data_IF_475618630715
#
_entry.id   IF_475618630715
#
_cell.length_a   1.000
_cell.length_b   1.000
_cell.length_c   1.000
_cell.angle_alpha   90.00
_cell.angle_beta   90.00
_cell.angle_gamma   90.00
#
_symmetry.space_group_name_H-M   'P 1'
#
loop_
_entity.id
_entity.type
_entity.pdbx_description
1 polymer ?
#
# COMPACT_ATOMS: atom_id res chain seq x y z
N UNK A 1 -25.90 4.44 -6.52
CA UNK A 1 -25.42 3.88 -7.46
C UNK A 1 -25.53 2.44 -6.95
N UNK A 2 -26.31 1.48 -8.20
CA UNK A 2 -26.11 0.50 -8.48
C UNK A 2 -25.21 -0.71 -8.59
N UNK A 3 -25.84 -1.56 -6.92
CA UNK A 3 -24.54 -2.79 -6.56
C UNK A 3 -24.36 -3.46 -7.68
N UNK A 4 -23.46 -3.83 -8.59
CA UNK A 4 -22.79 -4.80 -9.11
C UNK A 4 -22.97 -6.47 -8.58
N UNK A 5 -23.17 -7.65 -9.31
CA UNK A 5 -23.48 -8.79 -8.30
C UNK A 5 -22.06 -9.52 -8.97
N UNK A 6 -21.69 -10.19 -8.14
CA UNK A 6 -20.56 -10.90 -8.84
C UNK A 6 -21.16 -11.86 -8.96
N UNK A 7 -19.81 -12.48 -10.08
CA UNK A 7 -19.84 -13.44 -10.64
C UNK A 7 -19.11 -14.31 -10.55
N UNK A 8 -19.07 -16.05 -10.66
CA UNK A 8 -18.11 -16.95 -10.36
C UNK A 8 -16.42 -16.48 -9.93
N UNK A 9 -16.47 -16.69 -8.93
CA UNK A 9 -14.87 -16.28 -8.42
C UNK A 9 -14.81 -14.76 -8.03
N UNK A 10 -15.61 -13.49 -7.96
CA UNK A 10 -15.64 -12.32 -7.83
C UNK A 10 -16.03 -12.29 -6.42
N UNK A 11 -15.73 -11.15 -5.53
CA UNK A 11 -16.22 -10.50 -4.72
C UNK A 11 -17.08 -9.13 -4.48
N UNK A 12 -17.91 -9.07 -3.92
CA UNK A 12 -18.61 -7.74 -3.95
C UNK A 12 -17.69 -7.01 -3.05
N UNK A 13 -16.98 -5.17 -3.44
CA UNK A 13 -16.65 -4.87 -2.45
C UNK A 13 -17.76 -4.02 -1.23
N UNK A 14 -18.83 -3.88 -1.19
CA UNK A 14 -20.30 -3.90 -0.35
C UNK A 14 -20.37 -5.19 0.62
N UNK A 15 -19.59 -6.22 0.22
CA UNK A 15 -19.56 -7.12 1.35
C UNK A 15 -18.61 -7.05 2.14
N UNK A 16 -17.49 -6.10 2.33
CA UNK A 16 -16.41 -6.14 3.43
C UNK A 16 -17.05 -5.53 4.31
N UNK A 17 -16.73 -5.69 5.45
CA UNK A 17 -16.87 -5.35 6.87
C UNK A 17 -16.56 -3.76 7.16
N UNK A 18 -17.24 -2.96 8.05
CA UNK A 18 -16.24 -2.19 8.82
C UNK A 18 -16.93 -2.38 10.51
N UNK A 19 -15.67 -2.32 10.79
CA UNK A 19 -14.27 -2.14 10.67
C UNK A 19 -13.67 -3.01 9.59
N UNK A 20 -12.33 -2.86 9.15
CA UNK A 20 -11.70 -3.54 7.88
C UNK A 20 -11.56 -4.79 8.06
N UNK A 21 -11.40 -6.11 7.23
CA UNK A 21 -10.79 -6.95 7.84
C UNK A 21 -9.63 -7.53 6.94
N UNK A 22 -9.06 -8.32 8.19
CA UNK A 22 -7.33 -8.75 7.55
C UNK A 22 -7.68 -9.90 7.01
N UNK A 23 -7.17 -9.86 6.17
CA UNK A 23 -7.01 -11.45 5.19
C UNK A 23 -5.55 -12.15 4.93
N UNK A 24 -5.01 -13.46 5.16
CA UNK A 24 -4.04 -14.00 4.18
C UNK A 24 -4.20 -13.85 2.96
N UNK A 25 -3.21 -13.64 2.20
CA UNK A 25 -3.29 -13.89 0.80
C UNK A 25 -1.80 -14.82 0.18
N UNK A 26 -2.30 -15.38 -1.01
CA UNK A 26 -1.50 -16.62 -0.72
C UNK A 26 -1.42 -16.26 -2.76
N UNK A 27 -1.49 -15.39 -3.24
CA UNK A 27 -1.58 -14.81 -4.80
C UNK A 27 -0.48 -14.66 -5.01
N UNK A 28 0.31 -14.78 -5.62
CA UNK A 28 1.68 -14.11 -6.43
C UNK A 28 1.60 -12.25 -6.16
N UNK A 29 2.03 -11.66 -5.67
CA UNK A 29 1.67 -10.24 -5.31
C UNK A 29 3.38 -9.71 -6.16
N UNK A 30 2.91 -9.07 -7.54
CA UNK A 30 4.33 -8.21 -7.69
C UNK A 30 4.09 -6.74 -8.16
N UNK A 31 5.07 -5.80 -7.81
CA UNK A 31 5.14 -4.40 -8.06
C UNK A 31 5.96 -3.86 -8.95
N UNK A 32 6.17 -3.52 -10.11
CA UNK A 32 6.98 -3.00 -10.84
C UNK A 32 7.48 -1.86 -10.79
N UNK A 33 8.56 -1.12 -10.59
CA UNK A 33 8.93 0.52 -10.80
C UNK A 33 9.86 0.82 -11.30
N UNK A 34 9.60 1.58 -12.17
CA UNK A 34 10.94 2.09 -13.92
C UNK A 34 11.31 0.79 -14.51
N UNK A 35 10.51 0.33 -14.88
CA UNK A 35 10.84 -1.45 -15.14
C UNK A 35 11.45 -2.39 -14.59
N UNK A 36 11.70 -2.29 -13.01
CA UNK A 36 12.00 -3.13 -12.23
C UNK A 36 11.08 -4.09 -11.61
N UNK A 37 11.09 -5.13 -11.54
CA UNK A 37 10.18 -5.91 -10.14
C UNK A 37 10.90 -5.48 -8.67
N UNK A 38 10.80 -4.57 -7.79
CA UNK A 38 10.45 -4.71 -6.54
C UNK A 38 9.74 -5.18 -5.57
N UNK A 39 8.94 -5.85 -5.87
CA UNK A 39 8.27 -6.99 -5.15
C UNK A 39 7.86 -8.03 -6.02
N UNK A 40 8.36 -9.37 -5.43
CA UNK A 40 7.43 -10.69 -5.76
C UNK A 40 7.49 -11.62 -5.13
N UNK A 41 6.41 -11.95 -4.59
CA UNK A 41 6.00 -13.35 -3.42
C UNK A 41 4.83 -13.80 -3.27
N UNK A 42 4.74 -14.62 -3.24
CA UNK A 42 3.19 -15.47 -3.22
C UNK A 42 2.74 -15.44 -1.70
N UNK A 43 3.24 -14.40 -0.67
CA UNK A 43 2.40 -14.39 0.45
C UNK A 43 2.42 -12.82 0.69
N UNK A 44 1.04 -12.57 1.70
CA UNK A 44 0.87 -11.01 1.90
C UNK A 44 -0.45 -10.99 2.86
N UNK A 45 -0.67 -10.06 3.30
CA UNK A 45 -2.40 -9.44 3.47
C UNK A 45 -3.07 -8.63 2.90
N UNK A 46 -4.33 -9.15 2.80
CA UNK A 46 -5.33 -7.88 2.06
C UNK A 46 -6.09 -7.32 3.15
N UNK A 47 -6.35 -5.94 3.36
CA UNK A 47 -7.13 -5.47 3.88
C UNK A 47 -8.24 -5.27 3.13
N UNK A 48 -9.70 -5.70 3.84
CA UNK A 48 -10.93 -5.76 3.05
C UNK A 48 -12.09 -4.61 3.82
N UNK A 49 -12.19 -3.61 3.31
CA UNK A 49 -12.79 -2.23 3.63
C UNK A 49 -14.22 -1.93 2.77
N UNK A 50 -15.29 -2.09 3.51
CA UNK A 50 -16.67 -1.60 2.52
C UNK A 50 -16.11 -0.40 1.38
N UNK A 51 -17.17 -0.90 -0.03
CA UNK A 51 -17.12 0.21 -0.73
C UNK A 51 -15.57 0.45 -1.76
N UNK A 52 -14.61 -0.69 -0.70
CA UNK A 52 -13.27 0.10 -1.78
C UNK A 52 -12.40 -1.18 -2.07
N UNK A 53 -11.92 -1.35 -3.26
CA UNK A 53 -10.78 -2.28 -3.32
C UNK A 53 -10.02 -2.90 -2.72
N UNK A 54 -9.59 -4.29 -2.07
CA UNK A 54 -8.82 -4.20 -1.72
C UNK A 54 -7.19 -4.14 -1.32
N UNK A 55 -6.96 -3.50 -0.42
CA UNK A 55 -5.70 -3.21 -0.34
C UNK A 55 -4.24 -4.22 0.03
N UNK A 56 -3.45 -4.77 -1.01
CA UNK A 56 -2.15 -5.72 -0.66
C UNK A 56 -1.11 -5.23 0.15
N UNK A 57 -0.89 -5.92 1.34
CA UNK A 57 0.58 -5.47 2.17
C UNK A 57 1.54 -6.86 1.90
N UNK A 58 2.48 -6.28 1.90
CA UNK A 58 3.71 -7.81 1.96
C UNK A 58 4.53 -7.03 3.04
N UNK A 59 5.57 -7.96 3.43
CA UNK A 59 6.50 -7.93 4.29
C UNK A 59 7.40 -7.10 4.01
N UNK A 60 7.75 -5.75 4.60
CA UNK A 60 9.17 -4.64 4.32
C UNK A 60 10.47 -5.37 3.73
N UNK A 61 10.82 -6.94 4.39
CA UNK A 61 11.97 -7.66 4.00
C UNK A 61 11.56 -8.87 2.66
N UNK A 62 10.17 -8.38 2.21
CA UNK A 62 9.79 -8.64 1.02
C UNK A 62 10.30 -7.71 -0.48
N UNK A 63 10.31 -6.74 -0.09
CA UNK A 63 10.35 -5.68 -0.80
C UNK A 63 11.94 -5.72 -1.45
N UNK A 64 12.88 -5.27 -2.73
CA UNK A 64 13.74 -5.10 -2.61
C UNK A 64 14.69 -4.33 -2.09
N UNK A 65 16.04 -4.31 -1.46
CA UNK A 65 16.74 -3.73 -0.79
C UNK A 65 16.98 -2.50 -1.20
N UNK A 66 16.97 -1.78 0.04
CA UNK A 66 17.29 -0.11 -0.66
C UNK A 66 16.42 0.42 -1.57
N UNK A 67 15.03 -0.03 -2.04
CA UNK A 67 14.05 0.65 -2.78
C UNK A 67 13.63 1.56 -1.92
N UNK A 68 13.12 1.20 -0.85
CA UNK A 68 12.69 1.76 -0.46
C UNK A 68 13.08 3.14 0.82
N UNK A 69 12.62 4.51 0.68
CA UNK A 69 13.17 5.58 1.60
C UNK A 69 12.01 5.74 2.32
N UNK A 70 12.77 6.89 3.52
CA UNK A 70 11.80 7.59 4.41
C UNK A 70 10.90 8.66 3.46
N UNK A 71 9.74 8.90 3.53
CA UNK A 71 9.32 10.04 2.51
C UNK A 71 8.86 11.12 3.44
N UNK A 72 9.28 12.78 2.84
CA UNK A 72 9.07 13.31 3.34
C UNK A 72 7.18 14.07 3.59
N UNK A 73 6.45 13.05 2.88
CA UNK A 73 4.84 12.99 2.89
C UNK A 73 4.24 13.08 4.11
N UNK A 74 3.29 14.13 4.54
CA UNK A 74 3.14 14.02 5.68
C UNK A 74 1.94 12.78 5.87
N UNK A 75 2.28 12.09 7.53
CA UNK A 75 1.69 11.58 7.51
C UNK A 75 -0.05 11.31 7.61
N UNK A 76 -0.38 10.24 7.75
CA UNK A 76 -2.16 10.43 7.75
C UNK A 76 -2.40 9.22 8.97
N UNK A 77 -4.03 9.46 9.24
CA UNK A 77 -4.80 8.74 10.40
C UNK A 77 -5.85 8.35 9.75
N UNK A 78 -5.49 7.17 10.32
CA UNK A 78 -7.01 6.30 9.89
C UNK A 78 -7.63 5.47 11.40
N UNK A 79 -8.52 5.92 11.57
CA UNK A 79 -9.17 5.53 12.69
C UNK A 79 -9.29 4.23 13.23
N UNK A 80 -9.20 3.33 12.28
CA UNK A 80 -9.31 1.49 12.46
C UNK A 80 -7.65 1.46 12.38
N UNK A 81 -6.94 1.76 11.65
CA UNK A 81 -5.34 1.42 11.14
C UNK A 81 -4.03 1.85 12.29
N UNK A 82 -4.38 3.27 12.67
CA UNK A 82 -3.71 4.04 13.26
C UNK A 82 -3.08 5.27 12.42
N UNK A 83 -1.68 5.52 12.45
CA UNK A 83 -0.90 6.64 11.72
C UNK A 83 -0.08 5.70 10.37
N UNK A 84 -0.69 6.23 9.29
CA UNK A 84 0.64 5.68 7.84
C UNK A 84 1.37 6.52 7.86
N UNK A 85 2.69 5.68 7.77
CA UNK A 85 3.54 6.71 7.38
C UNK A 85 4.18 6.37 5.95
N UNK A 86 4.90 7.05 4.93
CA UNK A 86 5.11 6.99 3.65
C UNK A 86 6.50 6.50 3.35
N UNK A 87 6.65 6.23 2.19
CA UNK A 87 7.94 5.98 1.35
C UNK A 87 8.09 6.35 0.39
N UNK A 88 9.17 6.92 -0.49
CA UNK A 88 9.29 6.61 -1.55
C UNK A 88 10.11 5.85 -1.78
N UNK A 89 10.14 5.22 -3.23
CA UNK A 89 10.87 4.80 -4.06
C UNK A 89 11.96 5.35 -4.59
N UNK A 90 13.17 4.97 -4.69
CA UNK A 90 14.26 5.02 -5.41
C UNK A 90 14.78 3.71 -6.44
N UNK A 91 14.78 3.87 -7.61
CA UNK A 91 15.13 3.00 -8.51
C UNK A 91 15.85 3.51 -9.57
N UNK A 92 16.82 3.18 -10.08
CA UNK A 92 17.85 3.49 -11.21
C UNK A 92 18.03 4.71 -10.89
N UNK A 93 17.99 5.07 -9.70
CA UNK A 93 18.57 6.56 -9.07
C UNK A 93 17.15 7.84 -9.48
N UNK A 94 15.84 7.06 -9.96
CA UNK A 94 14.94 7.93 -9.78
C UNK A 94 14.08 7.88 -8.93
N UNK A 95 13.48 8.92 -8.04
CA UNK A 95 13.01 9.04 -7.34
C UNK A 95 11.31 9.14 -7.27
N UNK A 96 10.47 8.12 -6.66
CA UNK A 96 8.85 8.01 -7.11
C UNK A 96 8.64 8.33 -5.61
N UNK A 97 7.83 9.42 -5.44
CA UNK A 97 7.19 10.27 -4.32
C UNK A 97 6.03 9.77 -3.39
N UNK A 98 6.32 9.10 -2.37
CA UNK A 98 4.76 8.32 -1.18
C UNK A 98 4.44 7.49 -2.31
N UNK A 99 5.24 6.61 -2.80
CA UNK A 99 4.42 5.54 -3.31
C UNK A 99 4.07 4.19 -2.58
N UNK A 100 4.41 4.63 -1.32
CA UNK A 100 3.90 3.03 -0.34
C UNK A 100 3.96 3.70 0.77
N UNK A 101 3.27 2.92 1.56
CA UNK A 101 3.17 3.49 3.04
C UNK A 101 2.87 1.80 4.64
N UNK A 102 3.22 2.50 5.65
CA UNK A 102 3.20 1.32 6.11
C UNK A 102 2.49 1.65 7.75
N UNK A 103 1.74 1.32 8.87
CA UNK A 103 1.62 1.80 10.07
C UNK A 103 2.53 1.07 10.58
N UNK A 104 3.60 1.83 11.29
CA UNK A 104 4.46 1.61 12.32
C UNK A 104 4.11 1.36 13.77
N UNK A 105 3.11 1.01 14.29
CA UNK A 105 2.08 1.47 15.38
C UNK A 105 1.05 1.42 15.65
N UNK A 106 0.66 0.43 14.55
CA UNK A 106 -1.00 -0.04 14.02
C UNK A 106 -2.09 -0.47 15.55
N UNK A 107 -3.04 0.19 15.18
CA UNK A 107 -3.73 -0.40 16.92
C UNK A 107 -4.19 -2.19 16.76
N UNK A 108 -4.20 -2.58 18.44
CA UNK A 108 -4.07 -3.64 18.69
C UNK A 108 -5.23 -4.59 17.96
N UNK A 109 -5.69 -4.65 17.12
CA UNK A 109 -6.91 -5.17 16.11
C UNK A 109 -6.08 -5.29 14.88
N UNK A 110 -4.86 -4.44 14.36
CA UNK A 110 -4.22 -4.54 12.93
C UNK A 110 -2.90 -4.87 13.37
N UNK A 111 -2.43 -5.17 14.51
CA UNK A 111 -0.54 -5.81 14.68
C UNK A 111 -0.08 -6.41 14.02
N UNK A 112 -0.81 -7.46 13.16
CA UNK A 112 -0.21 -7.92 12.29
C UNK A 112 0.24 -7.20 10.91
N UNK A 113 -0.31 -6.11 10.75
CA UNK A 113 0.06 -4.63 9.61
C UNK A 113 1.54 -4.67 10.16
N UNK A 114 2.30 -4.98 11.36
CA UNK A 114 3.10 -4.31 11.71
C UNK A 114 4.31 -4.71 10.88
N UNK A 115 5.44 -3.73 9.89
CA UNK A 115 6.62 -4.44 9.43
C UNK A 115 5.99 -4.65 7.78
N UNK A 116 4.65 -4.16 7.28
CA UNK A 116 3.87 -3.94 6.04
C UNK A 116 3.99 -3.30 5.62
N UNK A 117 3.92 -3.35 4.51
CA UNK A 117 4.04 -2.35 3.53
C UNK A 117 3.09 -2.76 2.41
N UNK A 118 2.52 -1.51 2.04
CA UNK A 118 1.27 -1.60 1.01
C UNK A 118 1.87 -0.49 -0.15
N UNK A 119 1.59 -0.86 -1.93
CA UNK A 119 1.67 0.20 -2.62
C UNK A 119 0.76 1.08 -3.59
N UNK A 120 0.64 1.89 -3.40
CA UNK A 120 -0.25 3.26 -4.33
C UNK A 120 -0.17 2.54 -5.63
N UNK A 121 -0.95 1.76 -6.73
CA UNK A 121 -0.98 1.34 -7.67
C UNK A 121 -1.19 2.35 -8.88
N UNK A 122 -1.63 3.46 -8.64
CA UNK A 122 -1.90 4.92 -9.29
C UNK A 122 -0.24 5.63 -8.79
N UNK A 123 0.46 4.87 -8.63
CA UNK A 123 2.13 6.07 -7.91
C UNK A 123 3.00 4.72 -8.69
N UNK A 124 2.67 3.63 -9.07
CA UNK A 124 3.79 2.64 -9.68
C UNK A 124 3.56 2.21 -10.96
N UNK A 125 4.63 1.75 -11.97
CA UNK A 125 4.36 1.45 -13.04
C UNK A 125 3.14 0.56 -13.20
N UNK A 126 3.48 -0.33 -12.50
CA UNK A 126 2.08 -1.48 -12.19
C UNK A 126 2.04 -2.57 -11.27
N UNK A 127 0.82 -2.91 -10.74
CA UNK A 127 0.59 -3.95 -9.88
C UNK A 127 0.22 -4.79 -10.32
N UNK A 128 0.18 -6.42 -9.72
CA UNK A 128 -0.16 -7.75 -10.06
C UNK A 128 -0.89 -8.77 -8.65
N UNK A 129 -1.78 -8.84 -9.10
CA UNK A 129 -2.40 -10.06 -8.01
C UNK A 129 -2.26 -11.34 -9.13
N UNK A 130 -1.29 -12.19 -8.57
CA UNK A 130 -0.95 -13.64 -9.63
C UNK A 130 -0.95 -12.84 -11.04
N UNK A 131 -1.58 -13.36 -11.94
CA UNK A 131 -2.05 -12.99 -13.28
C UNK A 131 -2.51 -11.47 -13.93
N UNK A 132 -3.20 -10.94 -12.85
CA UNK A 132 -4.25 -10.19 -12.81
C UNK A 132 -3.53 -8.58 -12.61
N UNK A 133 -3.46 -7.87 -14.17
CA UNK A 133 -2.51 -6.29 -13.54
C UNK A 133 -3.96 -5.86 -12.93
N UNK A 134 -3.52 -5.25 -11.93
CA UNK A 134 -4.26 -4.18 -11.13
C UNK A 134 -4.42 -2.78 -11.89
N UNK A 135 -5.87 -2.77 -11.78
CA UNK A 135 -6.28 -1.17 -11.92
C UNK A 135 -6.21 -0.54 -10.92
N UNK A 136 -5.92 0.85 -10.79
CA UNK A 136 -6.18 1.56 -9.61
C UNK A 136 -7.52 2.52 -9.41
N UNK A 137 -8.11 2.04 -8.23
CA UNK A 137 -9.13 2.83 -7.63
C UNK A 137 -9.07 4.47 -8.07
N UNK A 138 -7.89 5.16 -7.86
CA UNK A 138 -7.78 6.80 -7.77
C UNK A 138 -8.05 7.05 -6.42
N UNK A 139 -7.38 8.39 -6.08
CA UNK A 139 -7.95 8.86 -5.03
C UNK A 139 -6.67 8.38 -3.82
N UNK A 140 -7.22 8.63 -2.70
CA UNK A 140 -6.17 8.13 -1.47
C UNK A 140 -6.15 7.09 -0.58
N UNK A 141 -7.10 5.98 -1.33
CA UNK A 141 -7.22 4.59 -0.59
C UNK A 141 -6.27 3.54 -1.22
N UNK A 142 -5.73 3.71 -2.50
CA UNK A 142 -4.26 2.90 -2.99
C UNK A 142 -5.42 1.40 -3.33
N UNK A 143 -6.66 1.26 -3.60
CA UNK A 143 -7.00 -0.05 -3.56
C UNK A 143 -6.69 -0.71 -5.21
N UNK A 144 -6.62 -1.89 -5.05
CA UNK A 144 -6.00 -2.39 -6.13
C UNK A 144 -7.47 -3.11 -6.70
N UNK A 145 -7.90 -2.54 -8.22
CA UNK A 145 -9.44 -3.37 -8.81
C UNK A 145 -8.54 -4.29 -9.58
N UNK A 146 -8.94 -5.67 -9.62
CA UNK A 146 -8.63 -7.04 -10.38
C UNK A 146 -9.53 -7.69 -11.04
N UNK A 147 -9.65 -8.91 -11.67
CA UNK A 147 -11.06 -9.65 -12.20
C UNK A 147 -11.67 -9.83 -11.09
N UNK A 148 -11.05 -9.96 -10.04
CA UNK A 148 -11.82 -10.89 -8.77
C UNK A 148 -12.98 -10.00 -7.92
N UNK A 149 -12.61 -8.58 -8.04
CA UNK A 149 -13.74 -8.13 -7.37
C UNK A 149 -14.54 -7.00 -8.26
N UNK A 150 -16.05 -6.56 -7.86
CA UNK A 150 -17.08 -5.80 -8.15
C UNK A 150 -17.28 -4.59 -7.47
N UNK A 151 -17.46 -3.51 -8.21
CA UNK A 151 -17.69 -1.98 -7.47
C UNK A 151 -19.35 -1.98 -7.76
N UNK A 152 -19.82 -0.68 -7.33
CA UNK A 152 -19.25 -0.12 -7.96
C UNK A 152 -17.67 0.98 -6.58
N UNK A 153 -16.87 1.08 -6.83
CA UNK A 153 -15.85 1.67 -5.98
C UNK A 153 -15.59 3.04 -5.81
N UNK A 154 -15.09 3.39 -4.03
CA UNK A 154 -15.07 4.67 -3.32
C UNK A 154 -13.79 4.64 -3.89
N UNK A 155 -12.99 6.15 -3.91
CA UNK A 155 -14.15 7.02 -4.69
C UNK A 155 -13.95 6.70 -5.96
N UNK A 156 -14.71 6.67 -6.63
CA UNK A 156 -15.26 6.42 -8.18
C UNK A 156 -14.10 6.71 -8.90
N UNK A 157 -13.73 5.27 -9.83
CA UNK A 157 -12.77 5.25 -10.60
C UNK A 157 -12.48 6.82 -11.58
N UNK A 158 -11.78 7.43 -11.41
CA UNK A 158 -11.89 9.04 -12.08
C UNK A 158 -12.38 10.24 -11.09
N UNK A 159 -13.13 9.91 -10.33
CA UNK A 159 -13.21 11.22 -9.80
C UNK A 159 -11.93 11.94 -9.28
N UNK A 160 -11.69 12.82 -10.09
CA UNK A 160 -10.69 13.97 -9.96
C UNK A 160 -10.52 14.28 -8.22
N UNK A 161 -9.23 14.03 -7.54
CA UNK A 161 -9.04 14.41 -6.22
C UNK A 161 -8.99 16.21 -6.05
N UNK A 162 -9.01 16.68 -6.95
CA UNK A 162 -9.21 18.01 -6.93
C UNK A 162 -10.20 18.71 -6.38
N UNK A 163 -11.61 18.40 -7.01
CA UNK A 163 -12.83 18.64 -6.38
C UNK A 163 -13.52 18.72 -5.02
N UNK A 164 -12.11 17.94 -3.78
CA UNK A 164 -12.32 18.58 -2.77
C UNK A 164 -11.71 19.35 -2.13
N UNK A 165 -10.74 20.22 -2.87
CA UNK A 165 -10.32 21.50 -2.81
C UNK A 165 -11.19 22.56 -2.51
N UNK A 166 -12.49 22.91 -2.09
CA UNK A 166 -13.42 23.96 -1.87
C UNK A 166 -13.84 24.49 -0.54
N UNK A 167 -13.37 24.89 0.26
CA UNK A 167 -14.07 26.18 0.69
C UNK A 167 -13.41 26.91 1.65
N UNK A 168 -12.74 27.98 1.58
CA UNK A 168 -12.47 28.72 2.98
C UNK A 168 -10.67 29.49 3.11
N UNK A 169 -10.39 30.69 2.47
CA UNK A 169 -11.20 31.64 2.48
C UNK A 169 -10.27 32.54 1.39
N UNK A 170 -11.46 33.43 0.26
CA UNK A 170 -10.27 34.47 -0.84
C UNK A 170 -10.58 35.68 0.43
N UNK A 171 -9.63 36.53 -0.15
CA UNK A 171 -9.27 37.52 0.72
C UNK A 171 -10.60 38.65 0.14
N UNK A 172 -10.91 38.79 0.92
CA UNK A 172 -11.98 39.81 0.58
C UNK A 172 -10.81 41.46 0.48
N UNK A 173 -10.93 42.13 -0.39
CA UNK A 173 -10.23 43.27 -0.65
C UNK A 173 -11.38 44.20 -1.18
N UNK A 174 -12.03 44.94 -0.53
CA UNK A 174 -13.35 45.80 -0.51
C UNK A 174 -12.75 46.94 -0.13
N UNK A 175 -12.08 48.30 -0.25
CA UNK A 175 -12.62 49.42 0.65
C UNK A 175 -13.95 50.18 0.45
N UNK A 176 -14.45 50.63 1.27
CA UNK A 176 -16.00 51.61 1.20
C UNK A 176 -15.83 52.56 2.74
N UNK A 177 -15.21 53.36 2.49
CA UNK A 177 -15.08 54.88 3.78
C UNK A 177 -16.91 54.55 4.21
N UNK A 178 -17.06 55.04 5.40
CA UNK A 178 -17.55 56.29 5.97
C UNK A 178 -18.28 56.04 7.41
N UNK A 179 -17.89 56.83 8.64
CA UNK A 179 -18.75 57.07 9.61
C UNK A 179 -17.79 56.38 11.25
N UNK A 180 -17.40 57.07 12.08
CA UNK A 180 -17.37 56.97 13.69
C UNK A 180 -18.64 57.29 13.94
N UNK A 181 -19.10 57.91 15.49
CA UNK A 181 -18.06 56.98 16.19
C UNK A 181 -19.13 56.29 17.34
N UNK A 182 -17.86 56.00 18.37
CA UNK A 182 -19.10 55.36 20.10
C UNK A 182 -17.89 54.62 20.42
N UNK A 183 -17.08 53.97 21.72
CA UNK A 183 -17.19 53.72 22.99
C UNK A 183 -17.25 52.57 23.29
N UNK A 184 -15.93 52.46 24.20
CA UNK A 184 -16.12 50.79 24.91
C UNK A 184 -15.21 49.88 25.18
N UNK A 185 -14.24 50.61 26.41
CA UNK A 185 -13.34 49.47 27.23
C UNK A 185 -13.73 48.19 27.25
N UNK A 186 -13.02 47.10 27.42
CA UNK A 186 -12.73 46.19 28.46
C UNK A 186 -12.07 44.78 27.68
N UNK A 187 -10.87 44.98 28.77
CA UNK A 187 -10.11 43.84 29.01
C UNK A 187 -9.52 43.00 28.18
N UNK A 188 -8.19 42.29 28.45
CA UNK A 188 -7.54 40.92 27.11
C UNK A 188 -8.06 40.07 27.54
N UNK A 189 -9.07 39.07 26.86
CA UNK A 189 -9.38 37.81 27.05
C UNK A 189 -8.04 36.75 27.06
N UNK A 190 -7.88 35.76 28.03
CA UNK A 190 -7.11 34.96 28.50
C UNK A 190 -6.64 33.76 27.47
N UNK A 191 -5.17 33.82 26.40
CA UNK A 191 -4.97 32.97 25.44
C UNK A 191 -5.37 31.27 25.73
N UNK A 192 -6.18 30.70 24.98
CA UNK A 192 -6.08 29.25 24.97
C UNK A 192 -4.55 28.74 24.27
N UNK A 193 -3.82 27.86 25.28
CA UNK A 193 -3.05 27.61 25.00
C UNK A 193 -3.33 26.47 24.48
N UNK A 194 -2.88 25.85 23.54
CA UNK A 194 -2.65 24.77 22.53
C UNK A 194 -1.60 23.89 23.31
N UNK A 195 -1.84 22.78 23.15
CA UNK A 195 -0.71 21.51 23.79
C UNK A 195 0.19 21.49 22.77
N UNK A 196 0.95 21.75 22.55
CA UNK A 196 2.09 21.40 21.72
C UNK A 196 3.07 20.56 22.36
N UNK A 197 2.78 18.98 21.72
CA UNK A 197 3.67 18.07 22.21
C UNK A 197 3.48 16.76 21.67
N UNK A 198 4.10 16.28 20.13
CA UNK A 198 3.78 15.29 19.57
C UNK A 198 5.30 15.32 18.85
N UNK A 199 6.34 15.83 19.26
CA UNK A 199 7.85 15.58 18.32
C UNK A 199 9.06 15.18 19.25
N UNK A 200 9.06 14.46 19.64
CA UNK A 200 10.48 13.78 20.10
C UNK A 200 10.15 12.38 20.27
N UNK A 201 10.23 11.16 19.51
CA UNK A 201 11.29 10.40 19.95
C UNK A 201 10.95 8.97 19.26
N UNK A 202 11.00 9.09 17.55
CA UNK A 202 11.13 8.02 16.64
C UNK A 202 12.83 8.12 16.22
N UNK A 203 13.17 7.53 17.40
CA UNK A 203 15.10 7.18 17.44
C UNK A 203 14.99 6.30 15.93
N UNK A 204 15.96 6.68 15.81
CA UNK A 204 16.55 6.03 14.18
C UNK A 204 16.79 4.73 14.47
N UNK A 205 15.23 3.87 13.80
CA UNK A 205 15.93 2.60 14.34
C UNK A 205 16.20 1.87 12.55
N UNK A 206 17.25 1.83 12.73
CA UNK A 206 17.70 1.32 11.65
C UNK A 206 17.16 -0.07 11.52
N UNK A 207 16.76 -0.59 10.31
CA UNK A 207 15.80 -2.25 9.95
C UNK A 207 16.99 -2.76 10.04
N UNK A 208 17.60 -3.94 10.74
CA UNK A 208 18.51 -4.96 10.55
C UNK A 208 18.34 -5.58 9.40
N UNK A 209 19.60 -5.14 8.57
CA UNK A 209 19.68 -5.93 7.13
C UNK A 209 19.68 -6.95 6.80
N UNK A 210 18.63 -7.49 6.42
CA UNK A 210 18.50 -9.20 6.43
C UNK A 210 18.86 -9.93 5.00
N UNK A 211 19.91 -10.11 5.17
CA UNK A 211 21.44 -10.92 4.23
C UNK A 211 20.36 -12.19 4.13
N UNK A 212 19.24 -12.65 3.19
CA UNK A 212 19.50 -13.81 2.68
C UNK A 212 19.56 -14.09 1.53
N UNK A 213 20.54 -15.06 1.30
CA UNK A 213 20.95 -15.47 -0.04
C UNK A 213 20.21 -16.68 -0.73
N UNK A 214 18.91 -16.34 -1.42
CA UNK A 214 18.51 -17.45 -1.74
C UNK A 214 19.03 -17.91 -3.35
N UNK A 215 19.79 -18.91 -3.28
CA UNK A 215 20.79 -19.59 -4.04
C UNK A 215 20.16 -19.83 -5.65
N UNK A 216 20.47 -19.55 -6.40
CA UNK A 216 20.07 -19.87 -7.68
C UNK A 216 20.57 -21.50 -8.01
N UNK A 217 19.18 -22.26 -7.93
CA UNK A 217 19.64 -23.97 -8.60
C UNK A 217 19.45 -23.68 -9.92
N UNK A 218 21.17 -23.66 -10.43
CA UNK A 218 21.46 -24.14 -12.01
C UNK A 218 22.01 -25.16 -11.63
N UNK A 219 21.75 -26.42 -12.36
CA UNK A 219 22.28 -27.35 -13.34
C UNK A 219 21.00 -28.54 -13.82
N UNK A 220 20.81 -28.70 -14.99
CA UNK A 220 21.83 -28.92 -16.58
C UNK A 220 21.44 -30.82 -16.38
N UNK A 221 20.85 -30.35 -17.70
CA UNK A 221 20.82 -31.45 -18.64
C UNK A 221 22.11 -32.29 -18.56
N UNK A 222 21.85 -33.97 -18.31
CA UNK A 222 22.40 -34.67 -19.11
C UNK A 222 22.11 -36.30 -19.73
N UNK A 223 22.20 -36.28 -20.91
CA UNK A 223 22.03 -37.74 -22.02
C UNK A 223 22.31 -38.72 -21.09
N UNK A 224 21.80 -39.84 -21.75
CA UNK A 224 22.33 -41.25 -20.98
C UNK A 224 21.45 -42.24 -21.06
N UNK A 225 21.83 -43.25 -22.06
CA UNK A 225 20.57 -44.07 -22.43
C UNK A 225 21.81 -45.42 -22.75
N UNK A 226 21.39 -46.65 -22.00
CA UNK A 226 22.11 -47.53 -21.52
C UNK A 226 23.03 -48.76 -22.61
N UNK A 227 24.14 -48.90 -21.73
CA UNK A 227 24.97 -50.27 -22.72
C UNK A 227 24.28 -51.54 -22.39
N UNK A 228 24.48 -52.50 -22.97
CA UNK A 228 24.27 -53.68 -22.99
C UNK A 228 25.22 -54.62 -21.86
N UNK A 229 25.09 -55.20 -21.45
CA UNK A 229 26.04 -56.30 -20.33
C UNK A 229 25.03 -57.50 -21.11
N UNK A 230 25.69 -58.56 -21.43
CA UNK A 230 25.62 -60.46 -21.68
C UNK A 230 26.06 -60.81 -20.16
N UNK A 231 25.01 -61.45 -19.54
CA UNK A 231 25.50 -63.06 -18.51
C UNK A 231 25.22 -64.28 -19.21
N UNK A 232 26.01 -65.08 -19.24
CA UNK A 232 26.36 -66.34 -19.65
C UNK A 232 25.94 -67.49 -18.85
N UNK A 233 25.73 -68.55 -19.48
CA UNK A 233 25.32 -69.91 -18.95
C UNK A 233 26.09 -70.70 -17.94
N UNK A 234 25.66 -71.30 -16.81
CA UNK A 234 26.25 -72.61 -16.49
C UNK A 234 25.32 -73.08 -14.92
N UNK A 235 24.07 -73.88 -15.33
CA UNK A 235 24.53 -74.78 -16.07
C UNK A 235 24.71 -76.20 -14.48
N UNK A 236 24.02 -76.92 -13.92
CA UNK A 236 23.97 -78.36 -13.01
C UNK A 236 22.60 -78.80 -13.26
N UNK A 237 22.93 -80.33 -13.51
CA UNK A 237 22.07 -81.39 -13.40
C UNK A 237 20.45 -81.51 -12.70
#
# INVERSE_FOLDING_TARGET
MKKEIPGPGQESVWEYPRPPRLQPVRERIRVVIAGETVVDVERGLRVLEIGHPPVYYVRRGDVRDRVLQESDARPTFCEFKGVAHYWDAVVKGERSRAVAWSYLDPVPQYLALRDYVAFDPSRVEACFLGDDKVTPVGGYYGGWITSRVVGPFYPESGSDASLLKGNGSEHVTGAQRRGGPGGGSLGPRRGAERPAAWSRRIRRRRWPRNGSRSSCIRRSSARGSPARAQATVLGRL
#
